data_IF_384707785437
#
_entry.id   IF_384707785437
#
_cell.length_a   1.000
_cell.length_b   1.000
_cell.length_c   1.000
_cell.angle_alpha   90.00
_cell.angle_beta   90.00
_cell.angle_gamma   90.00
#
_symmetry.space_group_name_H-M   'P 1'
#
loop_
_entity.id
_entity.type
_entity.pdbx_description
1 polymer ?
#
# COMPACT_ATOMS: atom_id res chain seq x y z
N UNK A 1 -9.18 5.39 -33.06
CA UNK A 1 -9.63 4.20 -32.79
C UNK A 1 -8.45 2.99 -33.34
N UNK A 2 -7.65 3.21 -34.07
CA UNK A 2 -6.75 2.09 -34.39
C UNK A 2 -5.35 2.10 -33.60
N UNK A 3 -4.97 3.15 -33.05
CA UNK A 3 -4.12 3.65 -32.11
C UNK A 3 -4.27 2.99 -30.96
N UNK A 4 -5.88 3.16 -30.42
CA UNK A 4 -5.59 2.16 -29.06
C UNK A 4 -5.97 0.93 -28.98
N UNK A 5 -6.55 -0.11 -30.09
CA UNK A 5 -6.04 -1.19 -30.69
C UNK A 5 -4.32 -2.00 -30.71
N UNK A 6 -4.12 -1.09 -31.30
CA UNK A 6 -2.20 -1.54 -31.32
C UNK A 6 -1.67 -1.13 -30.02
N UNK A 7 -2.36 -0.68 -28.63
CA UNK A 7 -1.71 -0.49 -27.46
C UNK A 7 -1.73 -1.71 -26.70
N UNK A 8 -3.48 -1.94 -26.64
CA UNK A 8 -3.95 -3.12 -25.80
C UNK A 8 -3.34 -4.28 -26.86
N UNK A 9 -2.81 -4.43 -27.95
CA UNK A 9 -2.33 -6.15 -28.04
C UNK A 9 -1.18 -5.82 -28.03
N UNK A 10 -0.14 -4.89 -27.21
CA UNK A 10 1.06 -5.38 -26.86
C UNK A 10 0.98 -5.38 -25.46
N UNK A 11 0.07 -5.41 -24.48
CA UNK A 11 0.19 -5.31 -23.26
C UNK A 11 -0.47 -7.17 -22.96
N UNK A 12 0.32 -7.75 -22.21
CA UNK A 12 0.17 -8.72 -21.86
C UNK A 12 -0.54 -8.81 -20.22
N UNK A 13 -0.35 -8.27 -19.89
CA UNK A 13 -0.96 -7.86 -18.24
C UNK A 13 -0.42 -6.14 -17.94
N UNK A 14 -1.12 -6.30 -16.79
CA UNK A 14 -1.22 -4.85 -16.29
C UNK A 14 -0.85 -5.17 -14.31
N UNK A 15 0.49 -4.60 -14.14
CA UNK A 15 0.58 -4.07 -12.62
C UNK A 15 0.15 -2.79 -12.22
N UNK A 16 -0.50 -2.51 -11.28
CA UNK A 16 -0.79 -1.37 -11.03
C UNK A 16 -0.89 -1.04 -9.15
N UNK A 17 -0.54 0.09 -8.98
CA UNK A 17 -0.15 0.27 -7.45
C UNK A 17 -1.44 0.85 -6.86
N UNK A 18 -1.77 -0.20 -5.74
CA UNK A 18 -2.85 0.24 -4.64
C UNK A 18 -2.32 0.18 -3.80
N UNK A 19 -3.02 0.32 -2.38
CA UNK A 19 -2.58 0.96 -1.36
C UNK A 19 -3.03 0.11 -0.08
N UNK A 20 -2.52 -0.10 1.40
CA UNK A 20 -2.74 -0.68 2.48
C UNK A 20 -4.00 0.74 3.30
N UNK A 21 -3.96 1.61 2.72
CA UNK A 21 -4.99 2.48 3.15
C UNK A 21 -6.48 2.42 2.64
N UNK A 22 -6.78 1.22 1.69
CA UNK A 22 -8.16 0.81 1.24
C UNK A 22 -8.40 -0.17 2.26
N UNK A 23 -7.99 -0.58 3.15
CA UNK A 23 -8.57 -1.71 3.95
C UNK A 23 -8.97 -0.31 5.48
N UNK A 24 -8.86 0.94 5.03
CA UNK A 24 -9.54 1.76 5.99
C UNK A 24 -10.02 1.76 7.60
N UNK A 25 -11.41 1.38 7.52
CA UNK A 25 -11.45 1.11 9.06
C UNK A 25 -11.69 -0.57 9.79
N UNK A 26 -11.11 -1.14 8.88
CA UNK A 26 -10.81 -2.89 9.35
C UNK A 26 -10.04 -2.61 10.48
N UNK A 27 -10.23 -3.46 11.17
CA UNK A 27 -9.67 -3.68 13.18
C UNK A 27 -8.86 -5.17 13.22
N UNK A 28 -9.69 -6.03 12.43
CA UNK A 28 -8.69 -7.63 12.16
C UNK A 28 -7.63 -7.34 11.71
N UNK A 29 -6.36 -7.21 12.57
CA UNK A 29 -5.11 -7.73 12.14
C UNK A 29 -4.55 -8.90 12.16
N UNK A 30 -3.72 -9.17 11.27
CA UNK A 30 -2.90 -8.57 10.35
C UNK A 30 -3.98 -8.55 9.02
N UNK A 31 -3.77 -7.62 8.02
CA UNK A 31 -5.21 -7.26 6.80
C UNK A 31 -4.24 -8.31 6.22
N UNK A 32 -5.61 -9.14 5.35
CA UNK A 32 -5.26 -10.26 4.29
C UNK A 32 -6.12 -9.42 3.46
N UNK A 33 -5.36 -10.13 2.22
CA UNK A 33 -6.01 -9.45 0.77
C UNK A 33 -7.68 -10.09 0.43
N UNK A 34 -7.94 -11.10 1.51
CA UNK A 34 -9.43 -11.79 1.56
C UNK A 34 -10.47 -10.70 2.35
N UNK A 35 -9.68 -9.97 2.76
CA UNK A 35 -10.46 -8.86 3.72
C UNK A 35 -11.75 -8.05 2.86
N UNK A 36 -12.42 -7.85 2.65
CA UNK A 36 -13.68 -6.48 2.70
C UNK A 36 -13.18 -5.31 2.63
N UNK A 37 -13.15 -4.31 1.66
CA UNK A 37 -12.40 -2.99 1.78
C UNK A 37 -13.36 -2.01 1.27
N UNK A 38 -14.77 -1.70 1.93
CA UNK A 38 -15.84 -1.59 1.58
C UNK A 38 -16.05 -0.04 2.39
N UNK A 39 -15.20 0.41 3.59
CA UNK A 39 -15.32 1.57 4.16
C UNK A 39 -14.14 2.30 4.05
N UNK A 40 -13.33 2.71 3.42
CA UNK A 40 -12.19 4.07 3.23
C UNK A 40 -12.71 4.91 4.03
N UNK A 41 -11.46 5.38 4.52
CA UNK A 41 -11.60 6.72 5.63
C UNK A 41 -11.14 7.74 4.96
N UNK A 42 -10.96 7.93 3.69
CA UNK A 42 -10.17 8.72 3.21
C UNK A 42 -10.05 8.80 1.85
N UNK A 43 -10.18 9.78 1.17
CA UNK A 43 -10.73 10.38 -0.29
C UNK A 43 -9.28 9.49 -1.15
N UNK A 44 -7.89 9.59 -0.55
CA UNK A 44 -7.10 8.67 -1.23
C UNK A 44 -7.26 7.17 -1.49
N UNK A 45 -7.40 6.62 -0.22
CA UNK A 45 -8.01 5.28 0.07
C UNK A 45 -9.30 4.87 -0.95
N UNK A 46 -10.73 6.02 -0.97
CA UNK A 46 -11.38 5.67 -1.99
C UNK A 46 -10.83 5.26 -3.86
N UNK A 47 -10.41 6.41 -3.30
CA UNK A 47 -9.68 6.56 -5.05
C UNK A 47 -9.03 5.47 -5.61
N UNK A 48 -8.37 4.53 -4.58
CA UNK A 48 -7.28 3.63 -4.65
C UNK A 48 -8.30 2.09 -4.87
N UNK A 49 -8.86 2.32 -4.16
CA UNK A 49 -10.23 1.35 -4.33
C UNK A 49 -10.91 1.41 -5.63
N UNK A 50 -11.33 2.50 -5.99
CA UNK A 50 -11.57 2.40 -7.48
C UNK A 50 -10.84 2.00 -8.68
N UNK A 51 -9.64 2.37 -8.21
CA UNK A 51 -8.69 1.76 -9.22
C UNK A 51 -8.72 0.30 -9.48
N UNK A 52 -8.67 -0.43 -7.91
CA UNK A 52 -8.66 -2.29 -7.92
C UNK A 52 -10.19 -2.29 -8.78
N UNK A 53 -11.46 -1.68 -8.32
CA UNK A 53 -12.83 -2.09 -8.85
C UNK A 53 -12.59 -2.01 -10.59
N UNK A 54 -12.23 -0.75 -11.27
CA UNK A 54 -12.12 -0.79 -12.66
C UNK A 54 -11.44 -1.52 -13.46
N UNK A 55 -9.76 -1.78 -12.34
CA UNK A 55 -9.10 -3.27 -13.04
C UNK A 55 -9.64 -4.35 -13.21
N UNK A 56 -10.32 -4.71 -11.78
CA UNK A 56 -11.55 -6.20 -11.94
C UNK A 56 -11.96 -5.95 -13.28
N UNK A 57 -13.35 -4.76 -13.80
CA UNK A 57 -13.76 -4.98 -14.64
C UNK A 57 -13.20 -5.03 -16.25
N UNK A 58 -11.73 -4.30 -16.20
CA UNK A 58 -10.65 -4.19 -17.75
C UNK A 58 -10.53 -5.99 -17.59
N UNK A 59 -10.26 -6.78 -16.38
CA UNK A 59 -9.86 -8.43 -16.16
C UNK A 59 -10.81 -8.86 -16.94
N UNK A 60 -12.17 -8.82 -16.61
CA UNK A 60 -13.34 -9.68 -16.48
C UNK A 60 -14.18 -9.08 -18.40
N UNK A 61 -13.86 -7.83 -18.81
CA UNK A 61 -14.38 -7.71 -20.30
C UNK A 61 -13.58 -8.09 -21.26
N UNK A 62 -12.53 -7.79 -20.84
CA UNK A 62 -11.47 -8.34 -22.08
C UNK A 62 -10.22 -8.86 -21.90
N UNK A 63 -10.11 -9.92 -20.74
CA UNK A 63 -9.27 -10.79 -20.22
C UNK A 63 -7.82 -9.93 -20.31
N UNK A 64 -7.84 -9.01 -19.75
CA UNK A 64 -6.36 -8.49 -19.57
C UNK A 64 -5.90 -8.62 -18.37
N UNK A 65 -5.07 -9.61 -18.01
CA UNK A 65 -4.45 -9.81 -16.54
C UNK A 65 -3.97 -8.91 -15.68
N UNK A 66 -5.07 -8.57 -14.71
CA UNK A 66 -4.51 -7.39 -13.77
C UNK A 66 -4.21 -7.65 -11.91
N UNK A 67 -2.97 -7.00 -11.80
CA UNK A 67 -2.48 -7.41 -10.36
C UNK A 67 -2.51 -6.45 -9.62
N UNK A 68 -2.86 -5.87 -8.83
CA UNK A 68 -2.97 -4.89 -7.70
C UNK A 68 -2.18 -5.50 -6.64
N UNK A 69 -1.29 -4.15 -6.19
CA UNK A 69 -0.43 -3.97 -5.21
C UNK A 69 -0.54 -2.93 -4.41
N UNK A 70 -1.34 -3.99 -2.91
CA UNK A 70 -1.30 -2.81 -1.88
C UNK A 70 -0.06 -2.54 -1.26
N UNK A 71 0.72 -1.59 -1.25
CA UNK A 71 1.53 -1.28 -0.80
C UNK A 71 1.59 -0.44 1.22
N UNK A 72 2.35 -1.24 1.52
CA UNK A 72 2.38 -0.37 3.00
C UNK A 72 3.10 0.57 2.96
N UNK A 73 3.96 0.85 4.00
CA UNK A 73 4.99 2.11 4.68
C UNK A 73 6.41 2.00 3.73
N UNK A 74 6.64 2.45 3.01
CA UNK A 74 7.71 2.13 2.07
C UNK A 74 8.90 3.20 2.34
N UNK A 75 10.19 2.74 2.54
CA UNK A 75 10.89 3.65 3.38
C UNK A 75 12.24 3.43 2.62
N UNK A 76 13.36 4.14 2.32
CA UNK A 76 14.07 3.78 1.50
C UNK A 76 15.17 4.62 0.62
N UNK A 77 16.10 4.70 -0.06
CA UNK A 77 16.82 6.12 -0.73
C UNK A 77 15.34 6.36 -1.73
N UNK A 78 15.37 7.51 -2.24
CA UNK A 78 14.70 7.86 -2.98
C UNK A 78 13.48 8.38 -2.57
N UNK A 79 13.01 8.46 -1.05
CA UNK A 79 11.51 8.35 -0.35
C UNK A 79 11.26 9.68 -0.20
N UNK A 80 10.05 9.90 -0.41
CA UNK A 80 8.99 10.95 -0.63
C UNK A 80 9.32 11.95 0.42
N UNK A 81 9.73 13.30 0.10
CA UNK A 81 9.71 14.41 1.24
C UNK A 81 8.98 14.45 2.39
N UNK A 82 7.39 14.07 1.56
CA UNK A 82 6.31 14.49 2.06
C UNK A 82 6.25 13.14 3.38
N UNK A 83 7.08 12.34 3.54
CA UNK A 83 6.51 11.09 4.26
C UNK A 83 7.06 10.92 5.26
N UNK A 84 6.49 10.20 6.94
CA UNK A 84 6.87 10.41 8.40
C UNK A 84 8.45 10.29 7.94
N UNK A 85 9.11 8.99 7.72
CA UNK A 85 10.76 8.96 7.77
C UNK A 85 11.74 10.23 7.46
N UNK A 86 11.06 10.93 5.99
CA UNK A 86 11.66 12.06 5.31
C UNK A 86 11.48 13.14 6.39
N UNK A 87 10.06 13.39 6.94
CA UNK A 87 10.02 14.94 7.44
C UNK A 87 10.74 14.24 9.09
N UNK A 88 10.41 13.49 9.49
CA UNK A 88 11.47 13.43 10.60
C UNK A 88 13.15 12.83 10.72
N UNK A 89 13.37 13.03 10.19
CA UNK A 89 14.40 12.86 10.13
C UNK A 89 15.28 14.51 9.56
N UNK A 90 14.69 15.09 8.40
CA UNK A 90 14.70 16.57 8.25
C UNK A 90 14.99 17.39 9.43
N UNK A 91 13.49 17.23 9.93
CA UNK A 91 13.19 17.80 11.32
C UNK A 91 14.37 17.75 12.54
N UNK A 92 14.29 16.63 12.99
CA UNK A 92 15.86 16.09 14.02
C UNK A 92 16.59 16.92 13.45
N UNK A 93 16.88 17.00 12.06
CA UNK A 93 18.72 17.46 12.00
C UNK A 93 18.53 18.63 12.18
N UNK A 94 17.69 19.78 11.73
CA UNK A 94 17.31 20.88 11.84
C UNK A 94 17.40 21.31 13.06
N UNK A 95 16.96 20.57 14.12
CA UNK A 95 16.31 20.96 15.27
C UNK A 95 14.89 21.44 15.73
N UNK A 96 14.22 21.19 14.46
CA UNK A 96 12.67 21.41 14.24
C UNK A 96 11.75 20.12 15.36
N UNK A 97 10.63 20.39 15.72
CA UNK A 97 9.65 19.63 16.47
C UNK A 97 9.03 18.69 15.60
N UNK A 98 8.85 17.84 16.03
CA UNK A 98 8.20 16.54 14.89
C UNK A 98 6.48 16.32 15.80
N UNK A 99 6.13 15.90 14.69
CA UNK A 99 4.46 15.90 15.48
C UNK A 99 3.99 14.27 15.53
N UNK A 100 3.92 14.43 16.55
CA UNK A 100 3.76 12.47 17.00
C UNK A 100 2.23 12.58 17.28
N UNK A 101 1.44 12.39 16.45
CA UNK A 101 -0.12 11.92 16.52
C UNK A 101 -0.30 10.85 17.06
N UNK A 102 -1.52 10.53 17.60
CA UNK A 102 -2.23 9.60 18.47
C UNK A 102 -1.39 9.74 19.48
N UNK A 103 -0.53 10.54 20.38
CA UNK A 103 0.47 10.37 21.53
C UNK A 103 1.50 9.53 21.19
N UNK A 104 1.89 9.01 19.83
CA UNK A 104 2.57 8.32 19.75
C UNK A 104 2.00 6.74 19.75
N UNK A 105 0.83 6.81 19.83
CA UNK A 105 0.25 5.10 20.06
C UNK A 105 -0.17 4.68 18.55
N UNK A 106 0.90 4.67 17.97
CA UNK A 106 0.67 4.11 16.45
C UNK A 106 1.67 3.15 15.83
N UNK A 107 1.31 1.91 14.72
CA UNK A 107 1.83 1.00 14.55
C UNK A 107 2.00 1.41 12.43
N UNK A 108 2.60 1.03 12.55
CA UNK A 108 3.31 0.80 10.75
C UNK A 108 3.80 -0.20 10.60
N UNK A 109 3.61 -0.75 9.55
CA UNK A 109 4.41 -2.21 8.96
C UNK A 109 5.66 -0.95 7.66
N UNK A 110 6.59 -1.02 8.03
CA UNK A 110 7.68 -0.23 7.43
C UNK A 110 8.37 -1.38 6.54
N UNK A 111 8.23 -1.51 4.80
CA UNK A 111 9.25 -2.12 4.27
C UNK A 111 9.80 -1.43 2.85
N UNK A 112 11.47 -2.18 3.39
CA UNK A 112 12.25 -1.97 2.73
C UNK A 112 11.84 -1.37 1.32
N UNK A 113 12.56 -0.61 0.37
CA UNK A 113 12.36 0.04 -1.03
C UNK A 113 12.66 -1.30 -1.91
N UNK A 114 13.76 -1.97 -1.72
CA UNK A 114 14.27 -3.11 -2.53
C UNK A 114 13.41 -4.23 -2.40
N UNK A 115 13.25 -4.48 -1.21
CA UNK A 115 12.01 -5.94 -1.19
C UNK A 115 10.91 -5.35 -1.89
N UNK A 116 10.38 -4.01 -1.94
CA UNK A 116 9.07 -3.45 -2.91
C UNK A 116 9.53 -4.11 -4.22
N UNK A 117 10.41 -3.41 -4.38
CA UNK A 117 11.12 -3.65 -5.90
C UNK A 117 11.48 -5.10 -6.54
N UNK A 118 11.85 -5.74 -5.57
CA UNK A 118 11.97 -7.16 -6.05
C UNK A 118 10.60 -7.63 -5.93
N UNK A 119 9.57 -7.72 -5.01
CA UNK A 119 8.34 -7.88 -5.08
C UNK A 119 7.50 -7.47 -6.57
N UNK A 120 7.57 -6.49 -6.75
CA UNK A 120 7.25 -5.48 -7.90
C UNK A 120 7.91 -6.93 -9.09
N UNK A 121 9.08 -6.33 -9.39
CA UNK A 121 9.71 -7.36 -10.09
C UNK A 121 9.24 -9.21 -10.39
N UNK A 122 8.93 -9.62 -9.25
CA UNK A 122 8.31 -11.07 -9.49
C UNK A 122 6.73 -10.90 -10.14
N UNK A 123 6.21 -9.85 -9.76
CA UNK A 123 4.99 -10.27 -10.48
C UNK A 123 5.09 -9.85 -11.64
N UNK A 124 5.78 -8.56 -12.21
CA UNK A 124 5.96 -8.55 -13.64
C UNK A 124 6.28 -10.44 -14.73
N UNK A 125 6.76 -11.18 -14.34
CA UNK A 125 7.18 -12.18 -14.67
C UNK A 125 6.05 -13.37 -14.30
N UNK A 126 4.90 -13.29 -13.36
CA UNK A 126 4.05 -14.14 -13.29
C UNK A 126 2.70 -13.48 -13.44
N UNK A 127 1.91 -13.70 -14.53
CA UNK A 127 0.46 -12.99 -15.17
C UNK A 127 -0.53 -13.45 -14.02
N UNK A 128 -1.19 -13.19 -13.78
CA UNK A 128 -3.07 -13.23 -13.25
C UNK A 128 -3.61 -13.85 -14.15
N UNK A 129 -3.84 -15.40 -13.13
CA UNK A 129 -4.62 -16.48 -14.07
C UNK A 129 -6.25 -16.05 -13.11
N UNK A 130 -6.90 -16.25 -14.09
CA UNK A 130 -8.31 -17.08 -13.50
C UNK A 130 -8.24 -18.09 -11.96
N UNK A 131 -9.20 -17.70 -11.47
CA UNK A 131 -9.28 -18.51 -10.09
C UNK A 131 -10.43 -19.47 -10.07
N UNK A 132 -10.24 -21.11 -10.21
CA UNK A 132 -10.55 -21.93 -11.09
C UNK A 132 -11.87 -22.12 -9.49
N UNK A 133 -11.03 -21.81 -8.69
CA UNK A 133 -11.95 -22.15 -6.96
C UNK A 133 -12.96 -21.22 -6.75
N UNK A 134 -13.02 -19.76 -7.32
CA UNK A 134 -13.83 -18.99 -7.46
C UNK A 134 -15.18 -18.90 -7.01
N UNK A 135 -15.97 -18.55 -5.98
CA UNK A 135 -17.26 -19.02 -5.54
C UNK A 135 -17.81 -17.74 -5.33
N UNK A 136 -18.36 -17.68 -6.38
CA UNK A 136 -19.73 -16.14 -6.57
C UNK A 136 -20.45 -15.87 -5.33
N UNK A 137 -20.77 -17.21 -4.77
CA UNK A 137 -21.95 -16.84 -3.50
C UNK A 137 -21.17 -16.34 -2.11
N UNK A 138 -19.59 -16.74 -2.14
CA UNK A 138 -19.12 -16.39 -1.57
C UNK A 138 -17.71 -15.79 -1.98
N UNK A 139 -17.73 -14.62 -2.11
CA UNK A 139 -16.84 -13.75 -3.68
C UNK A 139 -15.67 -14.03 -3.16
N UNK A 140 -14.32 -14.20 -3.11
CA UNK A 140 -12.90 -13.52 -2.59
C UNK A 140 -12.35 -12.61 -3.14
N UNK A 141 -12.55 -11.16 -2.57
CA UNK A 141 -11.93 -9.87 -2.96
C UNK A 141 -10.91 -9.38 -3.42
N UNK A 142 -9.86 -10.66 -3.28
CA UNK A 142 -8.41 -10.68 -3.80
C UNK A 142 -8.56 -11.43 -5.11
N UNK A 143 -9.29 -12.40 -5.65
CA UNK A 143 -9.32 -13.26 -6.58
C UNK A 143 -10.60 -13.19 -7.64
N UNK A 144 -10.62 -13.47 -8.63
CA UNK A 144 -12.02 -13.67 -9.70
C UNK A 144 -11.68 -15.05 -10.37
N UNK A 145 -13.14 -15.23 -10.99
CA UNK A 145 -13.25 -16.39 -12.29
C UNK A 145 -12.73 -15.34 -13.56
N UNK A 146 -12.02 -14.30 -13.51
CA UNK A 146 -11.31 -13.46 -14.51
C UNK A 146 -9.87 -13.52 -14.02
N UNK A 147 -9.31 -13.48 -14.55
CA UNK A 147 -7.26 -12.66 -14.50
C UNK A 147 -7.20 -11.58 -13.59
N UNK A 148 -7.76 -11.76 -12.82
CA UNK A 148 -7.56 -11.17 -11.20
C UNK A 148 -6.74 -11.30 -10.39
N UNK A 149 -5.99 -10.40 -9.41
CA UNK A 149 -5.53 -10.54 -8.04
C UNK A 149 -4.56 -9.39 -7.47
N UNK A 150 -5.16 -9.35 -6.08
CA UNK A 150 -4.48 -8.42 -5.18
C UNK A 150 -3.32 -9.15 -4.31
N UNK A 151 -2.07 -8.44 -4.02
CA UNK A 151 -1.16 -8.92 -2.88
C UNK A 151 -1.27 -7.51 -2.49
N UNK A 152 -0.72 -7.65 -1.10
CA UNK A 152 -0.02 -6.81 0.01
C UNK A 152 1.30 -7.12 -0.24
N UNK A 153 1.83 -5.75 -0.56
CA UNK A 153 3.10 -5.92 -0.61
C UNK A 153 3.68 -4.87 1.10
N UNK A 154 4.20 -5.96 1.95
CA UNK A 154 4.37 -5.45 3.64
C UNK A 154 5.77 -6.72 4.07
N UNK A 155 6.02 -5.75 5.00
CA UNK A 155 6.99 -6.79 5.58
C UNK A 155 6.42 -7.46 6.54
N UNK A 156 5.00 -7.36 7.07
CA UNK A 156 4.47 -8.60 8.07
C UNK A 156 5.18 -8.00 9.40
N UNK A 157 5.48 -7.31 9.83
CA UNK A 157 6.17 -6.66 11.26
C UNK A 157 5.68 -5.13 11.20
N UNK A 158 5.01 -5.10 12.13
CA UNK A 158 4.57 -3.74 12.97
C UNK A 158 5.41 -3.28 13.69
N UNK A 159 5.81 -1.69 13.36
CA UNK A 159 6.79 -1.28 14.19
C UNK A 159 6.00 0.13 14.95
N UNK A 160 6.10 0.00 16.31
CA UNK A 160 5.67 1.23 16.77
C UNK A 160 6.09 2.81 16.66
N UNK A 161 5.69 3.54 16.41
CA UNK A 161 6.08 4.64 15.96
C UNK A 161 7.07 5.56 17.16
N UNK A 162 6.93 5.36 18.01
CA UNK A 162 7.85 5.56 19.36
C UNK A 162 9.39 5.16 18.91
N UNK A 163 9.49 3.61 18.91
CA UNK A 163 10.62 3.07 18.66
C UNK A 163 11.14 3.76 17.26
N UNK A 164 10.47 3.45 16.49
CA UNK A 164 11.15 4.26 14.63
C UNK A 164 11.69 5.61 15.08
N UNK A 165 11.09 6.11 16.19
CA UNK A 165 11.78 7.57 16.30
C UNK A 165 12.59 7.51 16.79
N UNK A 166 13.09 6.83 17.91
CA UNK A 166 13.97 6.05 18.50
C UNK A 166 15.27 5.69 17.86
N UNK A 167 14.85 5.09 16.93
CA UNK A 167 15.85 4.18 15.62
C UNK A 167 16.45 5.20 15.27
N UNK A 168 15.61 6.65 14.63
CA UNK A 168 15.84 8.07 14.00
C UNK A 168 16.93 8.65 14.79
N UNK A 169 16.42 9.08 16.09
CA UNK A 169 17.86 9.86 17.10
C UNK A 169 18.68 8.61 17.20
N UNK A 170 18.90 7.49 16.98
CA UNK A 170 20.18 6.89 17.67
C UNK A 170 21.07 7.10 15.90
N UNK A 171 20.81 6.93 14.99
CA UNK A 171 21.58 6.86 14.00
C UNK A 171 21.73 8.16 13.46
N UNK A 172 20.38 9.21 14.13
CA UNK A 172 21.40 10.89 13.14
C UNK A 172 22.01 11.70 14.42
N UNK A 173 22.43 10.42 15.73
CA UNK A 173 22.92 11.29 16.72
C UNK A 173 22.55 12.72 17.65
N UNK A 174 20.94 12.68 17.25
CA UNK A 174 20.38 13.80 17.62
C UNK A 174 19.14 13.46 18.66
N UNK A 175 18.68 13.97 19.25
CA UNK A 175 17.14 13.83 20.21
C UNK A 175 16.10 14.58 18.96
N UNK A 176 15.07 13.80 19.35
CA UNK A 176 13.89 14.70 18.59
C UNK A 176 13.35 15.20 19.37
N UNK A 177 12.96 16.41 19.11
CA UNK A 177 11.64 17.61 19.84
C UNK A 177 10.48 16.99 19.63
N UNK A 178 9.69 16.39 20.49
CA UNK A 178 8.44 15.49 20.09
C UNK A 178 7.58 16.56 20.51
N UNK A 179 6.46 16.82 19.11
CA UNK A 179 5.05 17.52 20.00
C UNK A 179 4.20 16.14 19.95
N UNK A 180 3.77 16.10 20.99
CA UNK A 180 2.21 15.07 20.79
C UNK A 180 1.08 15.73 20.78
N UNK A 181 0.39 15.27 19.48
CA UNK A 181 -0.86 15.62 18.80
C UNK A 181 -1.97 14.32 18.86
N UNK A 182 -3.26 14.71 18.91
CA UNK A 182 -3.94 14.04 18.91
C UNK A 182 -4.13 13.09 17.71
N UNK A 183 -5.16 12.01 17.74
CA UNK A 183 -5.42 11.21 16.57
C UNK A 183 -5.54 12.40 15.12
N UNK A 184 -5.31 12.29 14.02
CA UNK A 184 -5.14 12.91 12.68
C UNK A 184 -6.60 12.56 12.62
N UNK A 185 -6.98 12.82 11.33
CA UNK A 185 -8.80 12.44 10.71
C UNK A 185 -8.13 12.12 9.35
N UNK A 186 -8.65 10.75 9.18
CA UNK A 186 -8.13 9.52 8.01
C UNK A 186 -7.04 8.75 7.86
N UNK A 187 -6.61 8.97 9.54
CA UNK A 187 -5.24 7.82 9.53
C UNK A 187 -5.62 6.88 10.54
#
# INVERSE_FOLDING_TARGET
>A
RYIRRQRQMCIRDRIYASSSSVYGGNKNLPFYEEQAVNHPVSLYAATKKSNELMAHTYSHLYDLPTTGLRFFTVYGPWGRPDMAPMIFARSILNNEPIQVFNHGNMQRDFTYIDDVVEGIVRCCFKKASIDDDFNPLIPNPSTSSAPYRIFNIGNSNPTQLTYFIELLEKNLGKKAIKNFQPMQPGD
#
